data_IF_881211454562
#
_entry.id   IF_881211454562
#
_cell.length_a   1.000
_cell.length_b   1.000
_cell.length_c   1.000
_cell.angle_alpha   90.00
_cell.angle_beta   90.00
_cell.angle_gamma   90.00
#
_symmetry.space_group_name_H-M   'P 1'
#
loop_
_entity.id
_entity.type
_entity.pdbx_description
1 polymer ?
#
# COMPACT_ATOMS: atom_id res chain seq x y z
N UNK A 1 -2.85 20.90 -75.54
CA UNK A 1 -4.34 21.08 -74.29
C UNK A 1 -3.41 20.19 -73.07
N UNK A 2 -3.08 20.71 -72.48
CA UNK A 2 -2.58 19.83 -70.92
C UNK A 2 -3.33 20.75 -69.87
N UNK A 3 -4.15 19.35 -68.85
CA UNK A 3 -5.09 19.57 -68.14
C UNK A 3 -4.36 19.54 -67.18
N UNK A 4 -4.04 20.97 -66.32
CA UNK A 4 -3.18 21.23 -65.01
C UNK A 4 -4.20 20.48 -63.87
N UNK A 5 -3.96 18.96 -63.36
CA UNK A 5 -4.45 18.77 -62.11
C UNK A 5 -4.39 19.75 -60.72
N UNK A 6 -5.21 20.53 -60.42
CA UNK A 6 -4.96 21.10 -59.03
C UNK A 6 -4.95 19.94 -57.42
N UNK A 7 -3.81 20.01 -56.98
CA UNK A 7 -4.05 18.85 -55.49
C UNK A 7 -4.43 20.01 -54.79
N UNK A 8 -5.42 19.62 -54.69
CA UNK A 8 -5.90 20.21 -52.86
C UNK A 8 -5.65 19.49 -51.88
N UNK A 9 -4.50 20.52 -50.77
CA UNK A 9 -3.96 19.99 -49.81
C UNK A 9 -4.87 19.94 -48.53
N UNK A 10 -5.43 18.48 -47.95
CA UNK A 10 -5.99 18.24 -46.44
C UNK A 10 -5.90 19.70 -45.74
N UNK A 11 -7.15 20.51 -45.52
CA UNK A 11 -7.28 21.04 -44.36
C UNK A 11 -7.28 20.77 -42.76
N UNK A 12 -5.91 20.70 -42.23
CA UNK A 12 -6.15 20.32 -41.20
C UNK A 12 -7.15 20.68 -40.18
N UNK A 13 -8.16 19.93 -39.80
CA UNK A 13 -9.14 20.26 -38.48
C UNK A 13 -8.38 20.02 -37.37
N UNK A 14 -7.99 21.29 -37.01
CA UNK A 14 -7.60 21.59 -35.46
C UNK A 14 -8.59 21.28 -34.83
N UNK A 15 -8.81 20.36 -34.08
CA UNK A 15 -9.57 19.67 -32.83
C UNK A 15 -9.63 20.71 -31.67
N UNK A 16 -10.50 21.83 -31.60
CA UNK A 16 -10.83 22.90 -30.35
C UNK A 16 -10.45 21.55 -28.98
N UNK A 17 -9.32 21.79 -28.23
CA UNK A 17 -9.13 20.80 -26.98
C UNK A 17 -10.42 21.22 -26.23
N UNK A 18 -11.51 20.26 -26.17
CA UNK A 18 -12.44 20.63 -24.85
C UNK A 18 -12.01 21.33 -23.44
N UNK A 19 -12.28 22.29 -22.73
CA UNK A 19 -11.67 22.84 -21.85
C UNK A 19 -11.55 21.92 -20.53
N UNK A 20 -10.69 22.37 -20.26
CA UNK A 20 -9.79 21.04 -18.83
C UNK A 20 -11.05 21.38 -17.95
N UNK A 21 -11.67 20.37 -17.48
CA UNK A 21 -12.71 20.38 -16.26
C UNK A 21 -11.72 20.35 -14.67
N UNK A 22 -11.00 21.38 -14.22
CA UNK A 22 -10.27 21.00 -13.02
C UNK A 22 -11.49 20.97 -11.65
N UNK A 23 -11.49 19.90 -10.58
CA UNK A 23 -11.84 19.92 -9.50
C UNK A 23 -10.93 20.01 -8.62
N UNK A 24 -11.31 21.31 -8.06
CA UNK A 24 -10.61 21.43 -6.81
C UNK A 24 -11.27 20.87 -5.56
N UNK A 25 -10.46 20.90 -4.12
CA UNK A 25 -10.71 20.75 -3.27
C UNK A 25 -11.30 21.92 -2.28
N UNK A 26 -12.36 20.96 -1.68
CA UNK A 26 -12.32 22.16 -0.87
C UNK A 26 -11.72 22.59 0.49
N UNK A 27 -10.66 21.55 0.50
CA UNK A 27 -9.70 21.86 1.75
C UNK A 27 -8.46 23.01 1.26
N UNK A 28 -7.39 23.29 2.22
CA UNK A 28 -6.38 24.13 1.73
C UNK A 28 -5.31 23.34 1.04
N UNK A 29 -4.40 23.82 0.54
CA UNK A 29 -3.42 23.04 -0.43
C UNK A 29 -2.49 23.11 0.84
N UNK A 30 -1.89 21.59 0.74
CA UNK A 30 -0.53 20.78 2.18
C UNK A 30 0.49 21.44 1.23
N UNK A 31 1.78 22.02 1.97
CA UNK A 31 2.97 21.77 1.31
C UNK A 31 3.60 20.30 1.21
N UNK A 32 3.93 19.77 0.03
CA UNK A 32 4.67 18.79 0.05
C UNK A 32 5.98 18.62 -0.03
N UNK A 33 6.47 18.06 1.36
CA UNK A 33 8.22 17.78 1.58
C UNK A 33 8.41 16.67 0.44
N UNK A 34 9.19 17.37 -1.10
CA UNK A 34 9.58 15.78 -1.52
C UNK A 34 11.01 16.27 -1.78
N UNK A 35 11.51 16.66 -0.42
CA UNK A 35 13.18 16.39 -0.26
C UNK A 35 13.52 15.12 0.19
N UNK A 36 12.71 14.38 0.62
CA UNK A 36 12.87 13.15 1.93
C UNK A 36 12.50 11.67 0.73
N UNK A 37 13.41 11.11 0.83
CA UNK A 37 12.50 9.76 0.64
C UNK A 37 11.88 8.96 1.38
N UNK A 38 10.92 8.31 0.58
CA UNK A 38 9.63 7.68 1.33
C UNK A 38 9.93 7.13 3.02
N UNK A 39 10.72 6.12 3.14
CA UNK A 39 11.46 5.78 4.51
C UNK A 39 11.76 6.99 5.26
N UNK A 40 12.47 7.85 5.17
CA UNK A 40 12.64 9.24 5.95
C UNK A 40 11.52 9.43 5.97
N UNK A 41 10.51 9.95 4.89
CA UNK A 41 9.47 10.67 5.15
C UNK A 41 8.54 10.09 6.21
N UNK A 42 8.31 9.02 6.00
CA UNK A 42 7.60 7.63 7.09
C UNK A 42 7.83 8.11 8.73
N UNK A 43 9.28 8.12 8.66
CA UNK A 43 10.11 8.11 10.09
C UNK A 43 10.08 9.69 10.50
N UNK A 44 10.18 10.65 9.92
CA UNK A 44 10.25 11.92 10.43
C UNK A 44 10.04 12.11 11.74
N UNK A 45 8.95 11.94 12.21
CA UNK A 45 8.59 12.04 13.82
C UNK A 45 9.40 10.93 14.54
N UNK A 46 10.12 10.18 13.96
CA UNK A 46 10.98 9.11 14.81
C UNK A 46 11.54 9.92 16.20
N UNK A 47 12.04 10.98 16.35
CA UNK A 47 12.56 11.28 17.60
C UNK A 47 11.16 11.39 18.76
N UNK A 48 10.29 12.11 18.30
CA UNK A 48 9.30 11.75 18.84
C UNK A 48 7.99 10.91 19.72
N UNK A 49 8.82 9.64 19.26
CA UNK A 49 8.16 8.62 19.08
C UNK A 49 9.11 7.20 19.32
N UNK A 50 10.20 7.33 19.68
CA UNK A 50 11.22 6.41 19.43
C UNK A 50 10.72 5.00 20.32
N UNK A 51 10.75 5.27 21.59
CA UNK A 51 10.00 4.43 22.71
C UNK A 51 8.40 3.63 22.88
N UNK A 52 7.98 4.40 21.65
CA UNK A 52 6.31 4.23 21.40
C UNK A 52 6.29 3.07 20.74
N UNK A 53 5.36 2.15 20.85
CA UNK A 53 4.62 0.62 20.07
C UNK A 53 4.56 1.17 18.61
N UNK A 54 5.25 0.75 17.44
CA UNK A 54 4.81 0.98 16.24
C UNK A 54 4.02 -0.35 15.80
N UNK A 55 4.89 -1.64 15.84
CA UNK A 55 4.15 -2.62 14.99
C UNK A 55 4.03 -3.72 16.18
N UNK A 56 2.79 -3.73 16.59
CA UNK A 56 2.23 -5.28 17.52
C UNK A 56 1.63 -6.05 16.55
N UNK A 57 2.48 -7.33 16.87
CA UNK A 57 1.67 -8.73 16.75
C UNK A 57 0.42 -9.12 16.98
N UNK A 58 -0.24 -8.75 16.25
CA UNK A 58 -1.97 -9.62 16.83
C UNK A 58 -1.73 -10.69 17.11
N UNK A 59 -1.01 -12.02 16.88
CA UNK A 59 -1.46 -13.08 17.49
C UNK A 59 -0.48 -13.43 18.57
N UNK A 60 0.83 -13.12 18.57
CA UNK A 60 1.88 -13.23 19.58
C UNK A 60 1.54 -11.75 20.70
N UNK A 61 1.31 -10.57 20.66
CA UNK A 61 1.19 -9.60 21.23
C UNK A 61 2.51 -8.77 21.33
N UNK A 62 3.57 -9.42 20.66
CA UNK A 62 4.83 -8.87 20.62
C UNK A 62 4.79 -7.65 19.52
N UNK A 63 5.44 -6.81 20.39
CA UNK A 63 5.25 -5.42 19.91
C UNK A 63 7.29 -4.94 19.90
N UNK A 64 7.22 -3.95 18.61
CA UNK A 64 8.14 -3.34 18.06
C UNK A 64 7.99 -1.95 18.68
N UNK A 65 9.13 -1.01 19.06
CA UNK A 65 9.27 0.27 18.94
C UNK A 65 9.44 1.03 17.70
N UNK A 66 9.17 2.20 17.75
CA UNK A 66 9.56 2.63 16.20
C UNK A 66 10.93 3.12 16.29
N UNK A 67 12.09 3.07 17.32
CA UNK A 67 14.07 2.66 17.24
C UNK A 67 13.60 1.54 16.93
N UNK A 68 13.02 0.37 17.23
CA UNK A 68 13.26 -1.23 16.84
C UNK A 68 13.28 -0.83 15.37
N UNK A 69 11.51 -0.78 14.46
CA UNK A 69 11.54 -0.66 13.32
C UNK A 69 12.25 0.00 11.93
N UNK A 70 12.92 1.06 13.25
CA UNK A 70 13.98 1.94 12.36
C UNK A 70 15.15 1.57 12.00
N UNK A 71 15.80 0.93 13.31
CA UNK A 71 17.22 0.02 13.57
C UNK A 71 16.94 -1.05 12.48
N UNK A 72 15.71 -1.79 12.81
CA UNK A 72 15.58 -3.03 11.73
C UNK A 72 15.65 -2.83 10.61
N UNK A 73 14.88 -1.72 9.93
CA UNK A 73 15.18 -1.71 8.68
C UNK A 73 16.23 -0.66 7.97
N UNK A 74 17.23 -0.36 8.71
CA UNK A 74 18.88 0.08 8.71
C UNK A 74 19.60 -1.26 8.46
N UNK A 75 19.44 -2.16 8.99
CA UNK A 75 20.15 -3.33 9.30
C UNK A 75 19.82 -4.52 8.11
N UNK A 76 18.71 -3.95 8.00
CA UNK A 76 17.99 -5.12 6.42
C UNK A 76 18.17 -4.62 5.02
N UNK A 77 18.52 -2.91 4.87
CA UNK A 77 18.76 -2.46 3.94
C UNK A 77 20.69 -2.65 3.53
N UNK A 78 20.94 -2.55 4.77
CA UNK A 78 22.46 -2.99 4.92
C UNK A 78 22.98 -4.83 4.16
N UNK A 79 22.41 -5.52 4.72
CA UNK A 79 21.80 -7.11 4.70
C UNK A 79 21.67 -7.32 2.51
N UNK A 80 20.60 -6.22 2.72
CA UNK A 80 20.20 -6.47 1.21
C UNK A 80 21.22 -6.07 0.05
N UNK A 81 22.39 -4.81 0.58
CA UNK A 81 23.35 -4.58 -0.40
C UNK A 81 24.14 -5.71 -0.61
N UNK A 82 24.59 -6.84 0.17
CA UNK A 82 25.58 -7.24 0.48
C UNK A 82 25.16 -8.97 -0.34
N UNK A 83 26.20 -9.43 -1.02
CA UNK A 83 25.88 -11.09 -1.39
C UNK A 83 25.61 -11.48 -0.42
N UNK A 84 24.90 -12.45 -0.49
CA UNK A 84 23.57 -13.03 -2.43
C UNK A 84 22.69 -11.74 -2.99
N UNK A 85 22.07 -10.98 -2.42
CA UNK A 85 20.91 -10.22 -2.29
C UNK A 85 21.77 -9.50 -3.47
N UNK A 86 22.52 -8.27 -2.99
CA UNK A 86 23.58 -7.76 -3.37
C UNK A 86 22.54 -6.25 -4.52
N UNK A 87 21.83 -6.05 -3.45
CA UNK A 87 20.31 -4.96 -3.99
C UNK A 87 20.86 -3.86 -4.11
N UNK A 88 20.60 -2.79 -5.21
CA UNK A 88 20.44 -1.63 -5.22
C UNK A 88 19.68 -0.72 -5.60
N UNK A 89 19.85 0.42 -6.23
CA UNK A 89 18.57 1.56 -7.32
C UNK A 89 18.50 0.69 -8.16
N UNK A 90 16.97 0.97 -8.71
CA UNK A 90 16.44 -0.11 -9.97
C UNK A 90 16.04 -1.33 -9.72
N UNK A 91 16.70 -1.52 -8.64
CA UNK A 91 16.30 -3.29 -8.16
C UNK A 91 15.04 -3.43 -7.71
N UNK A 92 14.91 -4.37 -8.29
CA UNK A 92 12.96 -5.06 -7.90
C UNK A 92 12.92 -6.33 -6.74
N UNK A 93 11.93 -5.91 -5.75
CA UNK A 93 12.20 -6.98 -4.60
C UNK A 93 10.69 -7.76 -4.62
N UNK A 94 9.83 -8.61 -4.43
CA UNK A 94 8.49 -9.49 -4.25
C UNK A 94 8.60 -9.32 -2.27
N UNK A 95 7.34 -8.64 -2.20
CA UNK A 95 6.68 -9.03 -1.19
C UNK A 95 5.75 -9.84 -1.09
N UNK A 96 5.95 -11.49 -1.02
CA UNK A 96 4.86 -12.59 -1.39
C UNK A 96 4.41 -13.22 0.43
N UNK A 97 3.58 -12.41 0.86
CA UNK A 97 3.52 -13.13 1.77
C UNK A 97 2.35 -11.80 2.72
N UNK A 98 1.64 -12.52 3.83
CA UNK A 98 1.02 -12.29 4.77
C UNK A 98 1.14 -10.98 5.33
N UNK A 99 0.17 -10.15 6.20
CA UNK A 99 0.65 -8.94 6.88
C UNK A 99 1.62 -9.24 7.88
N UNK A 100 2.62 -9.28 7.79
CA UNK A 100 3.49 -9.56 9.30
C UNK A 100 4.79 -8.01 9.25
N UNK A 101 4.97 -7.78 10.65
CA UNK A 101 6.78 -7.06 10.81
C UNK A 101 7.40 -6.53 9.35
N UNK A 102 7.62 -8.28 9.43
CA UNK A 102 8.86 -8.47 7.77
C UNK A 102 8.56 -8.12 6.66
N UNK A 103 6.77 -7.82 6.59
CA UNK A 103 6.38 -7.09 5.45
C UNK A 103 6.78 -5.40 5.35
N UNK A 104 6.54 -4.85 6.26
CA UNK A 104 7.12 -3.28 6.93
C UNK A 104 8.55 -3.26 6.83
N UNK A 105 9.90 -4.43 7.36
CA UNK A 105 10.70 -4.09 7.41
C UNK A 105 11.66 -4.38 5.77
N UNK A 106 10.78 -5.29 4.97
CA UNK A 106 11.55 -5.61 3.97
C UNK A 106 11.00 -4.09 3.10
N UNK A 107 10.19 -3.30 2.86
CA UNK A 107 9.48 -2.41 2.40
C UNK A 107 10.51 -1.38 2.33
N UNK A 108 10.39 -1.20 3.73
CA UNK A 108 11.31 -0.10 3.79
C UNK A 108 12.94 -0.39 4.11
N UNK A 109 13.39 -0.98 3.91
CA UNK A 109 14.55 -1.58 3.69
C UNK A 109 14.86 -1.35 2.27
N UNK A 110 14.10 -2.24 2.03
CA UNK A 110 14.39 -1.60 -0.46
C UNK A 110 14.37 -0.48 -0.20
N UNK A 111 13.43 0.55 0.00
CA UNK A 111 13.42 1.99 -0.77
C UNK A 111 14.68 2.49 0.48
N UNK A 112 15.26 2.00 1.09
CA UNK A 112 16.52 2.65 1.78
C UNK A 112 17.62 2.10 1.08
N UNK A 113 17.85 1.07 0.27
CA UNK A 113 18.63 0.86 -0.82
C UNK A 113 18.34 1.17 -2.33
N UNK A 114 17.49 2.35 -2.60
CA UNK A 114 16.68 2.66 -4.00
C UNK A 114 15.97 1.60 -4.48
N UNK A 115 15.68 0.74 -4.14
CA UNK A 115 15.03 -0.65 -4.55
C UNK A 115 13.43 -0.35 -5.14
N UNK A 116 13.10 -0.91 -5.73
CA UNK A 116 11.52 -0.74 -5.51
C UNK A 116 10.68 -2.17 -4.81
N UNK A 117 9.64 -2.44 -4.51
CA UNK A 117 8.64 -3.32 -3.89
C UNK A 117 7.50 -3.72 -4.51
N UNK A 118 7.72 -4.71 -5.38
CA UNK A 118 6.18 -5.52 -5.89
C UNK A 118 5.23 -6.46 -5.02
N UNK A 119 4.62 -5.57 -4.44
CA UNK A 119 3.93 -6.66 -3.55
C UNK A 119 2.47 -7.48 -4.25
N UNK A 120 2.56 -8.85 -3.72
CA UNK A 120 2.02 -9.73 -4.33
C UNK A 120 1.20 -10.67 -3.17
N UNK A 121 -0.07 -10.79 -4.11
CA UNK A 121 -1.07 -11.81 -2.97
C UNK A 121 -0.44 -13.54 -2.98
N UNK A 122 -0.13 -13.43 -1.82
CA UNK A 122 0.45 -15.37 -1.49
C UNK A 122 -0.38 -16.47 -2.05
N UNK A 123 -2.13 -15.86 -2.58
CA UNK A 123 -3.00 -16.92 -2.45
C UNK A 123 -3.02 -16.84 -3.83
N UNK A 124 -2.72 -15.84 -4.99
CA UNK A 124 -2.64 -16.01 -6.41
C UNK A 124 -1.48 -17.48 -6.51
N UNK A 125 -2.54 -17.72 -7.85
CA UNK A 125 -2.13 -19.07 -8.75
C UNK A 125 -0.50 -18.99 -8.79
N UNK A 126 0.43 -19.86 -9.02
CA UNK A 126 1.42 -19.77 -9.60
C UNK A 126 1.80 -19.44 -10.98
N UNK A 127 0.87 -19.51 -11.61
CA UNK A 127 0.93 -18.84 -13.08
C UNK A 127 0.97 -16.82 -12.88
N UNK A 128 -0.29 -16.43 -12.22
CA UNK A 128 -0.24 -15.19 -11.88
C UNK A 128 1.34 -14.54 -10.90
N UNK A 129 1.61 -15.53 -10.17
CA UNK A 129 2.79 -15.11 -9.05
C UNK A 129 4.34 -15.05 -10.33
N UNK A 130 4.32 -15.82 -10.97
CA UNK A 130 5.33 -15.79 -12.47
C UNK A 130 5.39 -14.83 -13.58
N UNK A 131 3.89 -14.48 -13.65
CA UNK A 131 3.70 -13.37 -14.67
C UNK A 131 3.80 -12.13 -13.81
N UNK A 132 3.92 -12.00 -12.69
CA UNK A 132 4.14 -10.60 -11.98
C UNK A 132 5.84 -10.53 -11.66
N UNK A 133 6.63 -11.44 -11.48
CA UNK A 133 7.51 -11.62 -11.03
C UNK A 133 8.19 -11.47 -12.68
N UNK A 134 8.14 -12.11 -13.39
CA UNK A 134 8.47 -11.62 -15.18
C UNK A 134 8.27 -10.15 -15.55
N UNK A 135 7.02 -9.39 -14.94
CA UNK A 135 6.90 -8.29 -15.39
C UNK A 135 6.96 -6.99 -14.94
N UNK A 136 7.72 -7.32 -13.53
CA UNK A 136 8.04 -6.36 -12.38
C UNK A 136 9.82 -6.82 -13.05
N UNK A 137 10.22 -7.71 -12.69
CA UNK A 137 11.80 -7.56 -12.60
C UNK A 137 12.42 -7.85 -11.58
N UNK A 138 11.58 -8.68 -10.91
CA UNK A 138 12.12 -9.02 -9.22
C UNK A 138 13.11 -10.39 -9.14
N UNK A 139 13.77 -9.76 -8.46
CA UNK A 139 15.02 -10.80 -8.17
C UNK A 139 15.26 -11.06 -6.98
N UNK A 140 14.43 -10.55 -6.04
CA UNK A 140 14.52 -11.55 -4.74
C UNK A 140 13.02 -11.52 -4.27
N UNK A 141 12.74 -12.47 -3.59
CA UNK A 141 11.27 -12.63 -3.08
C UNK A 141 11.15 -12.79 -1.40
N UNK A 142 10.79 -12.00 -0.91
CA UNK A 142 10.17 -12.38 0.85
C UNK A 142 9.01 -13.17 1.00
N UNK A 143 9.22 -14.28 1.07
CA UNK A 143 7.83 -15.07 1.23
C UNK A 143 8.00 -16.07 2.44
N UNK A 144 6.50 -16.37 2.12
CA UNK A 144 6.43 -17.78 3.28
C UNK A 144 6.92 -19.25 3.13
N UNK A 145 6.95 -20.22 3.65
CA UNK A 145 7.27 -21.51 3.17
C UNK A 145 6.12 -22.01 2.33
N UNK A 146 4.58 -21.77 2.85
CA UNK A 146 3.77 -22.27 1.84
C UNK A 146 3.52 -22.03 0.75
N UNK A 147 4.19 -20.57 0.45
CA UNK A 147 4.20 -20.31 -0.77
C UNK A 147 5.25 -20.15 -2.03
N UNK A 148 6.67 -21.17 -1.34
CA UNK A 148 7.35 -21.78 -2.17
C UNK A 148 7.30 -22.49 -3.63
N UNK A 149 6.46 -23.09 -3.15
CA UNK A 149 6.06 -23.84 -4.36
C UNK A 149 5.27 -23.47 -5.47
N UNK A 150 4.69 -22.16 -5.33
CA UNK A 150 3.98 -21.36 -5.93
C UNK A 150 5.07 -20.89 -7.25
N UNK A 151 6.19 -20.29 -6.09
CA UNK A 151 7.61 -19.72 -7.13
C UNK A 151 8.08 -20.55 -8.56
N UNK A 152 8.51 -19.97 -9.58
CA UNK A 152 9.02 -20.44 -10.54
C UNK A 152 9.97 -21.13 -10.22
N UNK A 153 10.12 -22.73 -11.04
CA UNK A 153 11.59 -23.34 -11.24
C UNK A 153 12.43 -22.35 -11.34
N UNK A 154 13.43 -22.19 -11.32
CA UNK A 154 14.81 -21.69 -11.90
C UNK A 154 15.29 -22.12 -12.99
N UNK A 155 14.80 -21.49 -13.64
CA UNK A 155 15.35 -21.33 -15.13
C UNK A 155 16.33 -20.73 -15.20
N UNK A 156 17.43 -20.85 -15.07
CA UNK A 156 18.96 -20.31 -15.27
C UNK A 156 19.11 -18.77 -14.25
N UNK A 157 19.41 -18.97 -13.15
CA UNK A 157 19.91 -18.39 -12.24
C UNK A 157 19.18 -16.72 -12.03
N UNK A 158 18.36 -17.48 -10.80
CA UNK A 158 18.61 -15.84 -10.28
C UNK A 158 17.39 -15.49 -9.13
N UNK A 159 16.44 -15.64 -8.87
CA UNK A 159 15.42 -15.78 -7.95
C UNK A 159 15.71 -15.76 -6.84
N UNK A 160 16.65 -15.26 -5.85
CA UNK A 160 16.47 -15.39 -4.46
C UNK A 160 15.99 -15.40 -3.56
N UNK A 161 15.44 -16.44 -2.65
CA UNK A 161 14.19 -16.41 -1.95
C UNK A 161 14.76 -16.69 -0.50
N UNK A 162 13.75 -15.12 0.40
CA UNK A 162 14.05 -15.40 1.69
C UNK A 162 12.83 -15.37 2.38
N UNK A 163 12.43 -16.64 3.16
CA UNK A 163 11.80 -17.00 4.12
C UNK A 163 11.52 -16.54 5.23
N UNK A 164 10.25 -15.98 5.88
CA UNK A 164 10.34 -15.61 7.41
C UNK A 164 9.57 -15.94 8.43
N UNK A 165 9.24 -17.50 8.04
CA UNK A 165 8.89 -18.41 9.04
C UNK A 165 9.41 -19.51 8.83
N UNK A 166 10.41 -20.30 8.31
CA UNK A 166 10.60 -21.26 7.91
C UNK A 166 11.92 -21.38 7.54
N UNK A 167 12.59 -22.43 7.44
CA UNK A 167 13.90 -23.20 7.11
C UNK A 167 13.54 -24.09 5.63
N UNK A 168 14.11 -23.52 4.49
CA UNK A 168 13.95 -24.51 3.63
C UNK A 168 15.62 -24.82 2.86
N UNK A 169 15.86 -25.76 2.23
CA UNK A 169 17.02 -25.98 1.48
C UNK A 169 16.73 -24.67 0.41
N UNK A 170 18.29 -24.31 -0.10
CA UNK A 170 17.82 -23.60 -1.13
C UNK A 170 17.47 -21.99 -0.73
N UNK A 171 16.64 -21.83 -0.16
CA UNK A 171 16.31 -20.75 0.70
C UNK A 171 17.25 -20.34 1.91
N UNK A 172 17.26 -18.88 1.82
CA UNK A 172 17.78 -17.44 2.86
C UNK A 172 16.74 -17.61 4.05
N UNK A 173 17.17 -17.66 5.43
CA UNK A 173 15.77 -17.35 6.07
C UNK A 173 16.44 -15.78 6.67
N UNK A 174 15.30 -15.16 7.00
CA UNK A 174 15.48 -13.67 7.27
C UNK A 174 15.95 -13.35 8.07
N UNK A 175 15.76 -13.65 9.52
CA UNK A 175 16.35 -13.50 10.76
C UNK A 175 17.58 -14.41 11.26
N UNK A 176 17.80 -15.56 10.55
CA UNK A 176 19.08 -16.52 11.03
C UNK A 176 20.37 -16.13 9.38
N UNK A 177 19.66 -15.83 8.70
CA UNK A 177 20.53 -15.68 7.55
C UNK A 177 21.16 -14.58 6.77
N UNK A 178 19.75 -13.63 7.11
CA UNK A 178 19.95 -12.01 6.08
C UNK A 178 19.75 -11.20 7.16
N UNK A 179 19.31 -11.13 7.97
CA UNK A 179 19.38 -10.18 9.52
C UNK A 179 20.96 -10.59 9.85
N UNK A 180 21.01 -11.80 10.62
CA UNK A 180 22.34 -12.25 11.51
C UNK A 180 23.70 -11.65 10.78
N UNK A 181 23.55 -11.47 8.97
CA UNK A 181 24.79 -11.31 7.80
C UNK A 181 25.26 -10.03 8.37
N UNK A 182 24.51 -8.82 8.94
CA UNK A 182 25.08 -7.88 9.65
C UNK A 182 25.40 -7.79 10.77
N UNK A 183 27.04 -7.19 11.06
CA UNK A 183 27.22 -6.82 12.38
C UNK A 183 26.55 -5.69 12.97
N UNK A 184 26.08 -5.51 14.80
CA UNK A 184 25.84 -4.89 15.24
C UNK A 184 25.94 -3.46 14.95
N UNK A 185 27.26 -3.15 14.87
CA UNK A 185 27.99 -1.70 14.94
C UNK A 185 27.92 -1.22 13.20
N UNK A 186 27.40 -1.98 12.28
CA UNK A 186 27.29 -1.74 10.81
C UNK A 186 25.66 -1.46 10.53
N UNK A 187 24.76 -1.01 11.96
CA UNK A 187 23.33 -0.56 11.27
C UNK A 187 23.26 0.68 10.89
N UNK A 188 24.35 1.76 10.53
CA UNK A 188 24.22 3.26 10.03
C UNK A 188 23.92 3.12 8.66
N UNK A 189 23.12 4.10 8.61
CA UNK A 189 22.98 4.43 6.87
C UNK A 189 24.06 5.31 6.53
N UNK A 190 24.79 4.56 5.79
CA UNK A 190 25.61 5.63 4.21
C UNK A 190 25.26 6.49 4.11
N UNK A 191 25.55 8.01 4.62
CA UNK A 191 25.37 9.41 4.47
C UNK A 191 25.08 9.29 2.66
N UNK A 192 26.10 8.25 1.88
CA UNK A 192 26.03 8.15 0.41
C UNK A 192 24.32 7.70 -0.15
N UNK A 193 23.65 7.09 0.95
CA UNK A 193 22.29 6.75 0.45
C UNK A 193 21.49 7.70 -0.21
N UNK A 194 21.68 9.08 0.67
CA UNK A 194 20.86 10.15 0.44
C UNK A 194 21.48 10.63 -1.10
N UNK A 195 22.68 10.45 -1.06
CA UNK A 195 23.25 11.27 -2.37
C UNK A 195 23.59 10.41 -4.01
N UNK A 196 21.70 10.94 -4.27
CA UNK A 196 21.28 10.36 -5.69
C UNK A 196 19.93 10.33 -5.17
N UNK A 197 19.09 10.11 -4.40
CA UNK A 197 17.64 10.11 -4.58
C UNK A 197 16.97 10.87 -5.04
N UNK A 198 16.20 10.67 -6.10
CA UNK A 198 14.90 11.32 -6.59
C UNK A 198 13.71 10.72 -6.50
N UNK A 199 12.84 12.03 -6.29
CA UNK A 199 12.02 11.32 -5.65
C UNK A 199 10.72 11.34 -7.08
N UNK A 200 11.08 10.97 -7.88
CA UNK A 200 10.18 10.60 -9.11
C UNK A 200 10.66 9.10 -9.56
N UNK A 201 11.69 8.09 -8.75
CA UNK A 201 12.10 7.08 -8.57
C UNK A 201 11.05 6.10 -7.87
N UNK A 202 10.73 5.17 -8.55
CA UNK A 202 9.82 4.38 -7.99
C UNK A 202 9.96 3.47 -7.01
N UNK A 203 9.39 3.31 -5.98
CA UNK A 203 9.69 2.87 -4.82
C UNK A 203 8.43 1.40 -4.92
N UNK A 204 7.42 1.75 -5.47
CA UNK A 204 6.38 0.17 -5.12
C UNK A 204 6.10 0.26 -6.24
N UNK A 205 5.52 -1.68 -6.72
CA UNK A 205 4.94 -1.34 -7.87
C UNK A 205 3.68 -2.52 -7.11
N UNK A 206 2.46 -2.29 -7.13
CA UNK A 206 1.53 -2.97 -7.04
C UNK A 206 0.59 -3.17 -8.04
N UNK A 207 -0.08 -4.49 -8.24
CA UNK A 207 -1.03 -4.87 -9.20
C UNK A 207 -2.25 -4.39 -8.96
N UNK A 208 -3.39 -3.91 -9.84
CA UNK A 208 -4.36 -3.70 -10.18
C UNK A 208 -4.91 -4.83 -10.90
N UNK A 209 -6.03 -5.42 -10.70
CA UNK A 209 -6.89 -6.27 -11.61
C UNK A 209 -7.34 -5.88 -12.96
N UNK A 210 -6.81 -4.42 -13.40
CA UNK A 210 -7.28 -4.23 -14.74
C UNK A 210 -8.73 -4.11 -15.26
N UNK A 211 -9.05 -2.85 -15.93
CA UNK A 211 -10.40 -3.34 -16.15
C UNK A 211 -10.23 -4.25 -17.84
N UNK A 212 -9.14 -4.62 -18.52
CA UNK A 212 -9.00 -5.23 -19.89
C UNK A 212 -8.39 -6.38 -19.55
N UNK A 213 -8.67 -7.17 -18.68
CA UNK A 213 -7.95 -8.67 -18.50
C UNK A 213 -6.59 -8.98 -17.02
N UNK A 214 -5.51 -8.64 -18.20
CA UNK A 214 -4.40 -8.88 -17.54
C UNK A 214 -3.99 -7.73 -16.49
N UNK A 215 -3.70 -8.45 -14.97
CA UNK A 215 -2.93 -7.17 -13.72
C UNK A 215 -2.33 -6.43 -13.94
N UNK A 216 -2.44 -5.17 -14.56
CA UNK A 216 -0.79 -4.00 -14.38
C UNK A 216 -0.68 -3.58 -13.26
N UNK A 217 0.87 -3.47 -13.23
CA UNK A 217 1.33 -3.06 -12.69
C UNK A 217 1.58 -1.50 -12.55
N UNK A 218 1.24 -0.87 -11.11
CA UNK A 218 1.60 0.80 -11.34
C UNK A 218 2.64 0.89 -10.35
N UNK A 219 3.61 2.15 -11.46
CA UNK A 219 4.76 2.45 -10.97
C UNK A 219 4.18 3.87 -10.03
N UNK A 220 4.58 3.35 -8.35
CA UNK A 220 4.39 4.63 -7.89
C UNK A 220 5.91 5.03 -7.40
N UNK A 221 6.21 6.07 -7.39
CA UNK A 221 7.35 6.97 -7.18
C UNK A 221 6.95 7.37 -5.38
N UNK A 222 8.18 7.60 -5.09
CA UNK A 222 8.35 8.52 -3.65
C UNK A 222 7.62 9.49 -3.32
N UNK A 223 7.94 10.69 -4.28
CA UNK A 223 7.06 11.45 -4.50
C UNK A 223 4.91 11.22 -4.29
N UNK A 224 5.11 10.10 -5.29
CA UNK A 224 3.80 10.03 -5.35
C UNK A 224 2.99 9.51 -4.22
N UNK A 225 3.45 8.53 -3.54
CA UNK A 225 3.58 8.08 -2.21
C UNK A 225 3.41 9.13 -1.19
N UNK A 226 4.53 10.26 -1.04
CA UNK A 226 4.81 10.56 0.27
C UNK A 226 3.60 11.46 0.11
N UNK A 227 3.26 12.70 -1.06
CA UNK A 227 2.10 13.19 -1.71
C UNK A 227 0.69 12.59 -0.74
N UNK A 228 0.17 11.96 -1.65
CA UNK A 228 -1.11 10.66 -0.97
C UNK A 228 -1.31 10.62 0.72
N UNK A 229 0.52 10.51 1.35
CA UNK A 229 0.10 10.25 2.75
C UNK A 229 0.06 11.73 3.14
N UNK A 230 0.62 12.81 2.92
CA UNK A 230 0.25 14.03 3.28
C UNK A 230 -1.01 14.84 2.96
N UNK A 231 -1.54 14.47 2.07
CA UNK A 231 -2.97 15.06 2.00
C UNK A 231 -4.21 14.16 2.75
N UNK A 232 -3.42 12.97 3.28
CA UNK A 232 -4.36 12.32 4.33
C UNK A 232 -4.13 12.99 5.80
N UNK A 233 -2.62 13.19 6.06
CA UNK A 233 -2.63 12.84 7.11
C UNK A 233 -1.59 14.34 7.90
N UNK A 234 -0.75 14.78 7.10
CA UNK A 234 0.06 16.38 7.23
C UNK A 234 -1.03 17.80 7.00
N UNK A 235 -1.71 17.66 6.25
CA UNK A 235 -2.73 18.61 6.72
C UNK A 235 -4.15 18.46 7.57
N UNK A 236 -4.79 19.90 7.90
CA UNK A 236 -6.12 19.82 8.70
C UNK A 236 -6.90 18.98 8.02
N UNK A 237 -7.10 17.59 7.74
CA UNK A 237 -7.56 16.80 7.13
C UNK A 237 -8.81 16.61 7.80
N UNK A 238 -10.61 16.88 8.45
CA UNK A 238 -11.36 16.08 9.11
C UNK A 238 -11.62 15.44 8.97
N UNK A 239 -11.16 14.36 7.96
CA UNK A 239 -12.08 12.74 7.49
C UNK A 239 -10.94 11.68 8.18
N UNK A 240 -9.58 12.22 8.25
CA UNK A 240 -9.10 11.10 8.61
C UNK A 240 -8.20 11.37 10.26
N UNK A 241 -8.21 12.75 10.25
CA UNK A 241 -7.57 12.97 11.50
C UNK A 241 -6.73 12.25 12.50
N UNK A 242 -5.89 11.56 12.24
CA UNK A 242 -5.05 10.16 12.32
C UNK A 242 -3.98 10.84 13.83
N UNK A 243 -3.85 10.61 14.87
CA UNK A 243 -3.06 10.88 15.45
C UNK A 243 -1.59 10.19 16.11
N UNK A 244 -0.81 10.48 16.80
CA UNK A 244 0.24 9.88 17.31
C UNK A 244 -0.23 8.64 18.78
N UNK A 245 -1.57 9.24 19.02
CA UNK A 245 -1.98 8.69 20.19
C UNK A 245 -3.32 7.62 19.74
N UNK A 246 -3.25 7.36 18.51
CA UNK A 246 -3.98 6.05 17.95
C UNK A 246 -3.43 4.60 17.70
N UNK A 247 -4.20 3.77 17.94
CA UNK A 247 -3.91 2.10 17.51
C UNK A 247 -4.93 1.64 16.27
N UNK A 248 -4.13 1.55 14.96
CA UNK A 248 -5.08 1.77 14.03
C UNK A 248 -4.70 0.04 13.86
N UNK A 249 -5.73 -1.08 13.70
CA UNK A 249 -5.96 -1.88 12.97
C UNK A 249 -5.61 -2.24 11.84
N UNK A 250 -4.65 -3.38 11.10
CA UNK A 250 -4.25 -3.81 10.12
C UNK A 250 -4.78 -5.11 9.62
N UNK A 251 -6.27 -5.08 9.62
CA UNK A 251 -6.33 -6.36 8.93
C UNK A 251 -6.95 -6.89 7.41
N UNK A 252 -6.89 -5.77 6.93
CA UNK A 252 -6.35 -5.62 5.45
C UNK A 252 -5.53 -6.18 4.98
N UNK A 253 -4.97 -6.84 3.49
CA UNK A 253 -4.10 -7.23 3.31
C UNK A 253 -3.04 -5.91 3.14
N UNK A 254 -1.72 -6.14 3.50
CA UNK A 254 -0.79 -4.84 3.38
C UNK A 254 -0.33 -4.85 2.08
N UNK A 255 -0.26 -6.24 1.43
CA UNK A 255 -0.11 -6.11 -0.20
C UNK A 255 -1.03 -5.39 -1.21
N UNK A 256 -1.98 -4.79 -0.43
CA UNK A 256 -2.65 -4.16 -1.51
C UNK A 256 -3.06 -2.31 -1.03
N UNK A 257 -2.79 -1.71 -2.28
CA UNK A 257 -2.53 -0.02 -1.86
C UNK A 257 -3.23 0.37 -0.83
N UNK A 258 -4.52 -0.04 -0.32
CA UNK A 258 -5.69 0.80 0.84
C UNK A 258 -4.72 0.78 1.80
N UNK A 259 -3.81 -0.85 2.48
CA UNK A 259 -3.42 -1.47 3.59
C UNK A 259 -2.10 -0.62 3.86
N UNK A 260 -1.60 -0.49 2.66
CA UNK A 260 -0.18 -0.40 2.09
C UNK A 260 0.02 1.40 2.21
N UNK A 261 -0.79 2.26 1.73
CA UNK A 261 -0.88 3.55 1.66
C UNK A 261 -1.53 4.36 2.98
N UNK A 262 -2.29 3.80 3.33
CA UNK A 262 -3.57 4.64 4.46
C UNK A 262 -3.30 3.78 5.38
N UNK A 263 -3.01 2.62 6.18
CA UNK A 263 -2.97 1.95 7.09
C UNK A 263 -1.40 2.28 7.47
N UNK A 264 -0.46 1.71 6.69
CA UNK A 264 0.85 1.67 7.13
C UNK A 264 1.22 2.73 6.85
N UNK A 265 1.61 3.45 5.73
CA UNK A 265 2.50 4.68 5.62
C UNK A 265 1.45 5.50 6.56
N UNK A 266 0.80 5.96 6.43
CA UNK A 266 -0.26 6.95 7.06
C UNK A 266 -0.05 6.96 8.48
N UNK A 267 -0.48 5.50 9.27
CA UNK A 267 0.01 5.49 10.57
C UNK A 267 1.37 5.41 11.08
N UNK A 268 2.28 5.36 10.05
CA UNK A 268 4.27 5.59 10.67
C UNK A 268 4.19 6.70 10.42
N UNK A 269 3.86 7.49 9.38
CA UNK A 269 3.79 9.10 9.22
C UNK A 269 3.48 9.45 10.76
N UNK A 270 2.14 9.53 11.49
CA UNK A 270 1.90 10.10 12.57
C UNK A 270 2.52 9.74 13.89
N UNK A 271 2.37 8.78 13.91
CA UNK A 271 3.59 8.28 15.52
C UNK A 271 2.52 7.02 15.48
N UNK A 272 1.38 6.51 15.10
CA UNK A 272 0.79 5.92 15.75
C UNK A 272 0.91 4.34 15.65
N UNK A 273 0.19 3.70 16.26
CA UNK A 273 0.75 2.24 16.75
C UNK A 273 -0.10 1.39 15.50
N UNK A 274 0.52 0.29 15.11
CA UNK A 274 -0.16 -0.78 14.35
C UNK A 274 -0.41 -1.89 14.74
N UNK A 275 -1.64 -2.47 14.65
CA UNK A 275 -1.95 -3.71 15.39
C UNK A 275 -1.70 -4.77 14.40
N UNK A 276 -0.94 -5.43 13.82
CA UNK A 276 -0.87 -6.37 12.55
C UNK A 276 -1.78 -7.24 12.64
N UNK A 277 -2.71 -7.68 11.92
CA UNK A 277 -3.96 -9.13 11.86
C UNK A 277 -3.30 -9.76 10.55
N UNK A 278 -2.59 -10.80 10.53
CA UNK A 278 -2.07 -11.54 9.60
C UNK A 278 -3.19 -12.28 8.81
N UNK A 279 -4.27 -12.40 9.44
CA UNK A 279 -5.23 -13.13 8.56
C UNK A 279 -6.61 -12.49 8.82
N UNK A 280 -7.70 -12.15 8.29
CA UNK A 280 -8.94 -11.76 8.87
C UNK A 280 -9.29 -12.69 9.37
N UNK A 281 -9.92 -12.58 10.78
CA UNK A 281 -10.79 -13.29 11.30
C UNK A 281 -11.82 -12.28 12.33
N UNK A 282 -12.80 -12.75 12.54
CA UNK A 282 -13.75 -11.73 12.93
C UNK A 282 -14.01 -11.30 14.76
N UNK A 283 -13.85 -12.86 15.02
CA UNK A 283 -13.78 -13.14 16.52
C UNK A 283 -12.42 -12.51 17.30
N UNK A 284 -11.18 -13.10 16.21
CA UNK A 284 -9.89 -12.25 16.40
C UNK A 284 -9.86 -10.64 16.44
N UNK A 285 -10.59 -10.36 15.41
CA UNK A 285 -10.38 -8.49 14.94
C UNK A 285 -11.70 -7.96 16.09
N UNK A 286 -12.33 -8.86 17.24
CA UNK A 286 -13.30 -8.20 18.11
C UNK A 286 -11.79 -8.16 19.19
N UNK A 287 -11.47 -9.31 19.69
CA UNK A 287 -10.57 -9.60 20.80
C UNK A 287 -9.31 -8.78 20.55
N UNK A 288 -8.76 -8.25 19.51
CA UNK A 288 -7.67 -7.27 19.29
C UNK A 288 -8.21 -5.75 19.47
N UNK A 289 -9.99 -5.44 19.06
CA UNK A 289 -10.03 -4.37 19.30
C UNK A 289 -9.99 -3.97 20.70
N UNK A 290 -10.95 -4.72 21.63
CA UNK A 290 -10.59 -5.17 23.08
C UNK A 290 -9.65 -4.82 23.82
N UNK A 291 -8.90 -5.73 23.13
CA UNK A 291 -6.95 -5.72 23.84
C UNK A 291 -6.69 -5.18 23.96
N UNK A 292 -6.21 -4.08 22.75
CA UNK A 292 -5.31 -3.32 22.39
C UNK A 292 -5.87 -1.95 22.30
N UNK A 293 -7.17 -1.76 22.75
CA UNK A 293 -8.10 -0.61 22.51
C UNK A 293 -7.69 0.13 20.95
N UNK A 294 -8.20 -0.64 20.45
CA UNK A 294 -7.85 0.12 18.88
C UNK A 294 -9.30 1.23 18.58
N UNK A 295 -8.39 2.40 18.26
CA UNK A 295 -8.64 4.00 18.11
C UNK A 295 -9.19 3.80 16.21
N UNK A 296 -8.96 3.02 15.71
CA UNK A 296 -9.09 3.19 13.76
C UNK A 296 -8.89 1.72 13.71
N UNK A 297 -10.41 1.47 12.50
CA UNK A 297 -10.40 0.31 12.18
C UNK A 297 -10.83 0.64 10.58
N UNK A 298 -9.92 0.41 9.90
CA UNK A 298 -10.10 0.21 8.52
C UNK A 298 -10.43 -0.83 7.71
N UNK A 299 -11.92 -0.76 7.24
CA UNK A 299 -12.63 -2.08 6.73
C UNK A 299 -12.69 -1.96 5.57
N UNK A 300 -13.67 -2.85 5.18
CA UNK A 300 -14.13 -3.25 3.71
C UNK A 300 -15.87 -3.78 3.82
N UNK A 301 -16.74 -3.56 3.39
CA UNK A 301 -18.18 -3.49 3.42
C UNK A 301 -18.40 -4.91 3.75
N UNK A 302 -17.55 -6.01 3.59
CA UNK A 302 -17.78 -7.62 3.51
C UNK A 302 -17.83 -7.88 5.00
N UNK A 303 -16.70 -7.12 5.81
CA UNK A 303 -16.42 -6.82 6.91
C UNK A 303 -17.37 -6.18 8.00
N UNK A 304 -17.94 -5.09 7.42
CA UNK A 304 -18.79 -4.02 7.89
C UNK A 304 -20.41 -5.33 8.59
N UNK A 305 -20.48 -5.65 7.27
CA UNK A 305 -21.64 -6.48 7.63
C UNK A 305 -21.47 -7.80 8.29
N UNK A 306 -20.05 -8.43 7.90
CA UNK A 306 -20.29 -9.39 9.03
C UNK A 306 -20.10 -8.89 10.30
N UNK A 307 -19.68 -7.90 11.08
CA UNK A 307 -20.04 -7.09 12.41
C UNK A 307 -21.31 -6.66 12.58
N UNK A 308 -21.51 -5.71 11.57
CA UNK A 308 -23.40 -5.40 11.69
C UNK A 308 -24.03 -6.77 12.37
N UNK A 309 -24.09 -7.85 11.41
CA UNK A 309 -24.61 -9.01 11.48
C UNK A 309 -24.17 -10.18 12.48
N UNK A 310 -23.02 -10.48 12.92
CA UNK A 310 -22.77 -10.40 14.69
C UNK A 310 -22.95 -10.45 15.79
N UNK A 311 -23.69 -11.30 16.35
CA UNK A 311 -24.09 -11.39 17.58
C UNK A 311 -22.91 -11.31 18.84
N UNK A 312 -21.92 -12.08 18.46
CA UNK A 312 -20.56 -11.64 18.90
C UNK A 312 -20.02 -10.45 19.28
N UNK A 313 -19.97 -9.61 18.53
CA UNK A 313 -19.66 -8.23 19.16
C UNK A 313 -20.51 -7.28 20.01
N UNK A 314 -21.38 -8.14 20.57
CA UNK A 314 -22.10 -7.66 22.19
C UNK A 314 -21.17 -8.31 23.09
N UNK A 315 -20.29 -9.04 23.10
CA UNK A 315 -19.57 -9.92 24.09
C UNK A 315 -18.17 -8.95 24.08
N UNK A 316 -17.75 -8.28 23.15
CA UNK A 316 -16.90 -7.53 23.60
C UNK A 316 -17.12 -5.67 23.18
N UNK A 317 -15.91 -5.00 24.40
CA UNK A 317 -15.83 -3.92 24.19
C UNK A 317 -15.01 -3.14 23.32
N UNK A 318 -16.14 -3.00 22.13
CA UNK A 318 -15.56 -2.12 21.03
C UNK A 318 -15.95 -0.31 21.15
N UNK A 319 -15.65 0.17 22.52
CA UNK A 319 -16.21 1.32 22.64
C UNK A 319 -14.80 2.73 22.54
N UNK A 320 -13.72 1.59 22.46
CA UNK A 320 -12.70 2.47 22.02
C UNK A 320 -12.34 2.99 20.52
N UNK A 321 -12.85 2.53 19.50
CA UNK A 321 -12.95 2.55 18.28
C UNK A 321 -14.18 4.02 18.00
N UNK A 322 -13.04 5.01 18.04
CA UNK A 322 -13.53 6.44 17.41
C UNK A 322 -13.66 6.81 15.90
N UNK A 323 -13.34 5.91 15.03
CA UNK A 323 -13.44 5.88 13.53
C UNK A 323 -12.87 4.74 12.94
N UNK A 324 -14.22 4.59 12.21
CA UNK A 324 -13.84 3.17 11.04
C UNK A 324 -13.86 3.88 9.39
N UNK A 325 -12.87 3.61 8.83
CA UNK A 325 -12.55 4.21 7.51
C UNK A 325 -13.25 2.61 6.57
N UNK A 326 -14.26 2.69 5.84
CA UNK A 326 -14.68 1.51 4.78
C UNK A 326 -14.54 2.00 3.11
N UNK A 327 -13.46 1.45 3.18
CA UNK A 327 -13.22 1.15 1.28
C UNK A 327 -13.15 0.34 0.64
N UNK A 328 -13.13 0.29 -1.01
CA UNK A 328 -13.19 -0.76 -1.99
C UNK A 328 -14.49 -0.62 -2.17
N UNK A 329 -15.66 -0.35 -2.25
CA UNK A 329 -17.05 -0.74 -2.75
C UNK A 329 -18.14 0.31 -1.64
N UNK A 330 -19.22 1.08 -2.47
CA UNK A 330 -20.29 1.12 -1.92
C UNK A 330 -20.87 0.26 -0.37
N UNK A 331 -21.33 0.88 0.16
CA UNK A 331 -22.42 0.12 0.94
C UNK A 331 -23.79 1.09 1.06
N UNK A 332 -24.52 0.20 1.57
CA UNK A 332 -26.15 0.02 1.64
C UNK A 332 -25.87 1.11 2.67
N UNK A 333 -27.02 2.05 3.00
CA UNK A 333 -27.51 3.14 4.58
C UNK A 333 -28.00 1.69 5.64
N UNK A 334 -28.94 0.73 5.19
CA UNK A 334 -29.33 -0.20 6.13
C UNK A 334 -28.17 -0.71 6.50
N UNK A 335 -26.64 -1.17 6.50
CA UNK A 335 -25.85 -1.95 6.80
C UNK A 335 -25.02 -0.78 7.39
N UNK A 336 -24.99 0.38 6.94
CA UNK A 336 -24.56 1.12 7.53
C UNK A 336 -24.83 1.29 9.29
N UNK A 337 -26.03 1.64 9.34
CA UNK A 337 -26.86 1.85 10.34
C UNK A 337 -27.18 1.04 11.21
N UNK A 338 -26.89 -0.33 10.97
CA UNK A 338 -26.37 -1.90 11.68
C UNK A 338 -25.62 -1.83 12.36
N UNK A 339 -24.51 -1.55 11.44
CA UNK A 339 -22.84 -1.56 12.18
C UNK A 339 -22.72 -0.46 13.28
N UNK A 340 -22.81 1.20 12.61
CA UNK A 340 -23.16 2.33 13.54
C UNK A 340 -23.80 2.07 15.16
N UNK A 341 -24.97 1.16 15.02
CA UNK A 341 -25.58 0.92 16.40
C UNK A 341 -24.46 -0.05 17.42
N UNK A 342 -23.71 -1.11 16.86
CA UNK A 342 -22.71 -1.60 17.73
C UNK A 342 -21.49 -0.98 18.20
N UNK A 343 -21.32 0.48 17.55
CA UNK A 343 -20.07 1.36 17.33
C UNK A 343 -20.92 2.97 17.97
N UNK A 344 -21.73 3.15 18.81
CA UNK A 344 -22.21 4.36 18.77
C UNK A 344 -21.29 5.65 18.98
N UNK A 345 -20.06 5.32 20.11
CA UNK A 345 -18.70 6.51 19.67
C UNK A 345 -17.91 6.63 18.47
N UNK A 346 -18.14 6.27 17.45
CA UNK A 346 -17.41 5.83 15.97
C UNK A 346 -17.83 6.88 15.23
N UNK A 347 -17.42 7.51 14.40
CA UNK A 347 -17.07 7.84 12.97
C UNK A 347 -16.99 6.78 11.93
N UNK A 348 -18.41 6.70 10.85
CA UNK A 348 -18.32 6.28 9.73
C UNK A 348 -17.51 7.04 8.55
N UNK A 349 -16.04 6.47 7.81
CA UNK A 349 -16.17 7.52 6.94
C UNK A 349 -16.03 6.33 5.51
N UNK A 350 -16.23 6.72 4.74
CA UNK A 350 -16.21 6.08 3.31
C UNK A 350 -15.29 6.81 2.02
N UNK A 351 -14.38 5.54 1.96
CA UNK A 351 -13.43 6.17 1.70
C UNK A 351 -13.65 5.35 -0.07
N UNK A 352 -13.04 6.35 -0.81
CA UNK A 352 -13.11 6.07 -2.60
C UNK A 352 -12.06 6.15 -3.05
N UNK A 353 -11.03 5.57 -3.47
CA UNK A 353 -10.41 5.43 -4.28
C UNK A 353 -10.66 5.64 -5.82
N UNK A 354 -10.32 6.80 -6.03
CA UNK A 354 -10.46 7.45 -7.77
C UNK A 354 -9.19 7.52 -8.47
N UNK A 355 -8.90 6.15 -9.39
CA UNK A 355 -8.18 5.73 -10.16
C UNK A 355 -8.03 7.19 -11.14
N UNK A 356 -7.02 7.75 -10.75
CA UNK A 356 -6.10 9.06 -11.89
C UNK A 356 -5.81 8.24 -13.03
N UNK A 357 -6.85 8.34 -14.32
CA UNK A 357 -6.64 8.20 -15.50
C UNK A 357 -5.77 9.16 -16.16
N UNK A 358 -4.35 9.15 -16.22
CA UNK A 358 -3.57 9.18 -17.44
C UNK A 358 -4.02 8.94 -18.48
N UNK A 359 -4.54 9.80 -19.34
CA UNK A 359 -4.51 9.49 -20.88
C UNK A 359 -3.31 8.59 -21.26
N UNK A 360 -3.75 7.25 -21.99
CA UNK A 360 -2.28 7.02 -22.51
C UNK A 360 -1.93 7.82 -23.71
N UNK A 361 -0.54 8.68 -23.13
CA UNK A 361 -0.17 8.75 -24.48
C UNK A 361 0.63 7.51 -25.49
N UNK A 362 0.21 7.55 -26.71
CA UNK A 362 0.03 6.24 -27.50
C UNK A 362 1.54 5.52 -26.92
N UNK A 363 1.51 4.32 -27.21
CA UNK A 363 2.99 3.55 -26.84
C UNK A 363 4.10 3.84 -27.70
N UNK A 364 5.53 4.75 -26.91
CA UNK A 364 5.95 4.54 -28.27
C UNK A 364 6.61 2.68 -27.95
N UNK A 365 7.60 3.21 -29.33
CA UNK A 365 7.47 1.58 -30.07
C UNK A 365 8.50 0.99 -29.01
N UNK A 366 9.19 1.09 -27.72
CA UNK A 366 10.02 0.55 -26.54
C UNK A 366 9.47 0.17 -25.51
N UNK A 367 7.86 0.08 -25.22
CA UNK A 367 7.27 -0.69 -24.09
C UNK A 367 7.66 0.11 -23.19
N UNK A 368 8.13 1.57 -22.77
CA UNK A 368 7.98 1.97 -21.67
C UNK A 368 6.49 2.58 -20.88
N UNK A 369 6.33 2.20 -19.95
CA UNK A 369 5.03 2.75 -19.24
C UNK A 369 5.48 4.74 -18.54
N UNK A 370 4.43 5.47 -19.29
CA UNK A 370 4.28 6.62 -18.90
C UNK A 370 3.82 7.06 -17.19
N UNK A 371 4.89 7.52 -16.31
CA UNK A 371 4.76 8.07 -14.99
C UNK A 371 4.01 8.75 -15.04
N UNK A 372 2.60 8.66 -14.48
CA UNK A 372 1.64 9.00 -13.48
C UNK A 372 0.35 8.32 -13.39
N UNK A 373 0.13 7.99 -12.16
CA UNK A 373 -0.77 7.69 -11.50
C UNK A 373 -0.86 8.39 -9.91
N UNK A 374 -1.70 8.96 -9.66
CA UNK A 374 -1.98 9.66 -8.71
C UNK A 374 -3.11 9.50 -7.89
N UNK A 375 -3.08 8.37 -6.82
CA UNK A 375 -4.13 7.67 -5.82
C UNK A 375 -4.74 8.95 -5.34
N UNK A 376 -5.59 9.43 -5.90
CA UNK A 376 -6.26 10.56 -5.34
C UNK A 376 -7.71 9.25 -4.00
N UNK A 377 -7.39 9.87 -2.53
CA UNK A 377 -8.25 8.89 -1.74
C UNK A 377 -9.15 10.35 -1.48
N UNK A 378 -10.53 10.23 -2.29
CA UNK A 378 -11.47 11.25 -1.65
C UNK A 378 -12.37 10.38 -0.30
N UNK A 379 -12.74 11.53 0.77
CA UNK A 379 -13.86 11.21 1.63
C UNK A 379 -14.89 11.86 1.26
N UNK A 380 -16.10 11.28 1.57
CA UNK A 380 -17.50 11.29 1.52
C UNK A 380 -18.12 11.43 3.07
N UNK A 381 -17.85 12.58 3.75
CA UNK A 381 -19.14 12.52 5.03
C UNK A 381 -20.62 13.16 4.01
N UNK A 382 -21.66 12.59 4.58
CA UNK A 382 -22.71 12.32 3.97
C UNK A 382 -23.44 13.95 3.99
N UNK A 383 -23.20 14.03 2.62
CA UNK A 383 -24.50 15.42 2.04
C UNK A 383 -25.13 14.77 0.90
N UNK A 384 -26.65 14.52 1.19
CA UNK A 384 -27.68 14.17 0.51
C UNK A 384 -28.03 15.62 -0.43
N UNK A 385 -27.92 15.20 -1.87
CA UNK A 385 -28.64 16.03 -2.74
C UNK A 385 -27.52 16.81 -4.16
N UNK A 386 -27.47 15.80 -5.17
CA UNK A 386 -27.40 15.88 -6.50
C UNK A 386 -26.50 14.59 -7.15
N UNK A 387 -27.19 13.80 -7.16
CA UNK A 387 -26.73 13.07 -8.65
C UNK A 387 -27.05 12.43 -9.80
N UNK A 388 -28.87 12.99 -10.22
CA UNK A 388 -28.65 11.89 -11.25
C UNK A 388 -28.24 12.59 -12.42
N UNK A 389 -27.20 12.00 -12.90
CA UNK A 389 -26.31 11.98 -14.40
C UNK A 389 -25.17 11.67 -13.78
N UNK A 390 -25.00 10.22 -14.39
CA UNK A 390 -24.16 9.52 -15.38
C UNK A 390 -24.10 8.06 -14.43
N UNK A 391 -25.39 7.49 -15.11
CA UNK A 391 -25.39 5.81 -15.70
C UNK A 391 -24.74 5.86 -16.83
N UNK A 392 -23.46 5.11 -16.84
CA UNK A 392 -22.51 4.10 -17.12
C UNK A 392 -21.40 3.78 -17.00
N UNK A 393 -20.99 3.80 -15.81
CA UNK A 393 -19.62 3.05 -14.68
C UNK A 393 -19.88 2.12 -13.90
N UNK A 394 -21.06 1.23 -14.32
CA UNK A 394 -21.23 0.06 -13.78
C UNK A 394 -20.29 -0.87 -13.26
N UNK A 395 -19.09 -1.28 -14.06
CA UNK A 395 -18.40 -2.31 -14.71
C UNK A 395 -17.37 -2.56 -14.06
N UNK A 396 -16.93 -1.76 -13.34
CA UNK A 396 -15.06 -1.63 -13.20
C UNK A 396 -14.31 -2.04 -11.05
N UNK A 397 -15.36 -2.80 -10.62
CA UNK A 397 -14.59 -3.15 -9.44
C UNK A 397 -15.20 -4.03 -8.80
N UNK A 398 -15.29 -5.19 -9.37
CA UNK A 398 -14.71 -6.56 -9.17
C UNK A 398 -13.79 -7.41 -8.71
N UNK A 399 -13.27 -6.68 -7.72
CA UNK A 399 -12.25 -7.15 -7.30
C UNK A 399 -12.86 -7.98 -6.39
N UNK A 400 -12.62 -9.65 -6.91
CA UNK A 400 -12.73 -11.19 -6.51
C UNK A 400 -11.82 -11.40 -4.82
N UNK A 401 -12.67 -10.57 -3.95
CA UNK A 401 -12.45 -10.99 -2.87
C UNK A 401 -12.94 -12.24 -2.12
N UNK A 402 -12.23 -13.02 -2.53
CA UNK A 402 -11.97 -14.56 -1.90
C UNK A 402 -11.54 -14.43 -0.36
N UNK A 403 -12.77 -14.17 0.10
CA UNK A 403 -12.47 -14.35 1.69
C UNK A 403 -12.62 -15.73 1.94
N UNK A 404 -11.69 -16.42 2.04
CA UNK A 404 -11.73 -17.70 2.64
C UNK A 404 -10.82 -17.46 3.76
#
# INVERSE_FOLDING_TARGET
MESTEEQQQPVAVVEEASPEIIFRSKLPDIAINNTLPLHRYCFERHPEVADRPCLIDGATGAVLTYAEVDRLTRRLAAALRRAPLGLGRGAVVMNLMLNSAEFVLSFFAASRVGAAVTTANPMSTPHEIANQIAASGATVVFTEYMAVDKLPVKANGGLTVVLIDARRDGCLHFWDDVMASVPDDEDQEPEEAAAGFDPDDVVALPYSSGTTGLPKGVMLTHRSLSTSVAQQVDGDNPNIGFTADDVILCSLPMFHIYSLNTIMMCGLRVGAAIVVMRRFDLARMMQLVERHRITIAPLVPPIVVAVAKSDEAASHDLSSVRMVLSGAAPMGKDIEDAFMAKLPGAVLGQVRAVPCHARPSAPNATGRFSPFSCLLVSFGLHFFSFMLALLDFASCFMCSFLIF
#
